data_IF_557110218908
#
_entry.id   IF_557110218908
#
_cell.length_a   1.000
_cell.length_b   1.000
_cell.length_c   1.000
_cell.angle_alpha   90.00
_cell.angle_beta   90.00
_cell.angle_gamma   90.00
#
_symmetry.space_group_name_H-M   'P 1'
#
loop_
_entity.id
_entity.type
_entity.pdbx_description
1 polymer ?
#
# COMPACT_ATOMS: atom_id res chain seq x y z
N UNK A 1 2.66 -2.70 -29.40
CA UNK A 1 2.87 -3.37 -27.91
C UNK A 1 3.42 -2.31 -27.06
N UNK A 2 2.45 -2.66 -26.04
CA UNK A 2 2.97 -1.22 -24.55
C UNK A 2 3.12 -2.06 -23.75
N UNK A 3 4.71 -1.10 -23.54
CA UNK A 3 5.60 -1.97 -22.63
C UNK A 3 5.78 -1.41 -21.30
N UNK A 4 4.82 -1.97 -20.16
CA UNK A 4 4.18 -1.42 -18.78
C UNK A 4 5.68 -2.40 -17.64
N UNK A 5 6.60 -1.33 -16.91
CA UNK A 5 7.66 -2.31 -16.18
C UNK A 5 6.94 -1.23 -14.55
N UNK A 6 7.40 -2.74 -13.94
CA UNK A 6 7.42 -2.58 -12.69
C UNK A 6 8.58 -2.95 -11.86
N UNK A 7 8.98 -1.81 -11.29
CA UNK A 7 10.53 -1.59 -10.73
C UNK A 7 10.89 -2.08 -10.01
N UNK A 8 9.35 -2.44 -9.04
CA UNK A 8 10.23 -3.75 -8.13
C UNK A 8 8.83 -4.11 -7.17
N UNK A 9 8.68 -5.12 -7.17
CA UNK A 9 7.63 -5.98 -6.53
C UNK A 9 7.74 -6.28 -5.31
N UNK A 10 6.72 -5.73 -4.21
CA UNK A 10 7.08 -5.38 -2.76
C UNK A 10 6.66 -7.34 -2.20
N UNK A 11 6.10 -8.26 -2.67
CA UNK A 11 5.83 -9.44 -2.22
C UNK A 11 6.03 -10.68 -3.32
N UNK A 12 6.80 -11.50 -2.59
CA UNK A 12 7.07 -12.50 -3.18
C UNK A 12 5.91 -13.48 -3.69
N UNK A 13 6.41 -13.67 -5.04
CA UNK A 13 5.45 -15.02 -5.59
C UNK A 13 3.99 -15.29 -6.12
N UNK A 14 3.09 -14.22 -6.05
CA UNK A 14 1.88 -14.11 -7.25
C UNK A 14 1.66 -12.82 -7.11
N UNK A 15 2.27 -12.56 -8.37
CA UNK A 15 1.74 -11.40 -9.21
C UNK A 15 0.60 -11.51 -10.17
N UNK A 16 -0.56 -12.46 -9.46
CA UNK A 16 -1.28 -13.07 -10.40
C UNK A 16 -2.35 -11.86 -10.20
N UNK A 17 -2.93 -10.82 -9.43
CA UNK A 17 -3.31 -9.84 -9.52
C UNK A 17 -3.21 -8.80 -10.64
N UNK A 18 -1.68 -8.60 -10.36
CA UNK A 18 -1.19 -7.42 -11.39
C UNK A 18 -1.20 -7.91 -13.03
N UNK A 19 -0.89 -9.03 -13.00
CA UNK A 19 -1.05 -10.08 -14.28
C UNK A 19 -2.32 -10.14 -14.48
N UNK A 20 -3.80 -10.45 -13.54
CA UNK A 20 -4.72 -10.41 -14.25
C UNK A 20 -5.48 -9.43 -14.23
N UNK A 21 -4.98 -8.15 -13.45
CA UNK A 21 -5.65 -7.16 -13.81
C UNK A 21 -5.10 -6.51 -15.16
N UNK A 22 -3.84 -6.63 -15.97
CA UNK A 22 -3.47 -6.35 -16.86
C UNK A 22 -4.47 -6.94 -18.03
N UNK A 23 -5.55 -8.03 -17.77
CA UNK A 23 -6.28 -8.93 -18.98
C UNK A 23 -5.34 -9.45 -19.82
N UNK A 24 -5.80 -10.39 -20.98
CA UNK A 24 -5.13 -11.04 -21.83
C UNK A 24 -5.12 -10.72 -23.02
N UNK A 25 -4.45 -9.27 -22.92
CA UNK A 25 -4.23 -8.17 -24.15
C UNK A 25 -3.17 -8.61 -24.64
N UNK A 26 -3.08 -8.99 -25.84
CA UNK A 26 -1.99 -9.12 -26.76
C UNK A 26 -0.79 -7.82 -27.09
N UNK A 27 -2.24 -7.10 -26.59
CA UNK A 27 -1.20 -5.77 -27.02
C UNK A 27 -0.37 -5.33 -26.16
N UNK A 28 -0.10 -5.54 -24.61
CA UNK A 28 0.36 -5.18 -23.16
C UNK A 28 2.09 -6.17 -22.91
N UNK A 29 2.69 -6.01 -22.82
CA UNK A 29 3.61 -6.80 -22.19
C UNK A 29 4.12 -6.40 -20.66
N UNK A 30 4.47 -6.47 -20.28
CA UNK A 30 4.48 -6.42 -18.17
C UNK A 30 5.37 -7.32 -17.88
N UNK A 31 7.06 -5.98 -17.74
CA UNK A 31 7.93 -6.46 -17.07
C UNK A 31 8.14 -6.25 -15.25
N UNK A 32 8.18 -7.34 -14.78
CA UNK A 32 8.88 -6.94 -13.55
C UNK A 32 9.72 -7.48 -12.77
N UNK A 33 10.61 -6.48 -11.91
CA UNK A 33 11.51 -6.69 -11.42
C UNK A 33 11.71 -6.74 -9.70
N UNK A 34 12.91 -7.14 -9.02
CA UNK A 34 13.02 -7.10 -7.56
C UNK A 34 13.38 -6.06 -7.07
N UNK A 35 14.51 -5.26 -8.25
CA UNK A 35 15.14 -4.37 -7.71
C UNK A 35 15.25 -3.14 -9.03
N UNK A 36 14.91 -1.74 -8.74
CA UNK A 36 15.14 -0.84 -9.56
C UNK A 36 16.66 -1.01 -10.71
N UNK A 37 17.79 -1.45 -10.27
CA UNK A 37 18.96 -1.75 -10.98
C UNK A 37 19.08 -2.55 -11.68
N UNK A 38 17.95 -3.52 -11.79
CA UNK A 38 17.86 -4.45 -12.88
C UNK A 38 17.01 -4.09 -14.01
N UNK A 39 16.22 -3.58 -14.38
CA UNK A 39 15.78 -2.85 -15.36
C UNK A 39 16.76 -2.49 -16.69
N UNK A 40 16.75 -3.02 -17.25
CA UNK A 40 17.45 -2.66 -18.49
C UNK A 40 17.33 -1.47 -18.86
N UNK A 41 18.80 -0.81 -19.33
CA UNK A 41 18.17 0.67 -19.53
C UNK A 41 17.75 1.44 -20.87
N UNK A 42 17.01 0.43 -21.85
CA UNK A 42 16.96 0.54 -23.31
C UNK A 42 15.34 0.10 -22.75
N UNK A 43 14.87 -1.36 -22.14
CA UNK A 43 13.51 -1.14 -21.65
C UNK A 43 13.37 -0.10 -20.83
N UNK A 44 13.90 0.66 -20.22
CA UNK A 44 13.74 2.18 -19.31
C UNK A 44 13.11 3.22 -20.17
N UNK A 45 14.24 3.75 -20.74
CA UNK A 45 13.85 4.20 -22.41
C UNK A 45 12.63 4.15 -22.66
N UNK A 46 12.11 2.99 -23.65
CA UNK A 46 11.24 2.64 -24.37
C UNK A 46 10.15 2.26 -23.77
N UNK A 47 9.81 2.18 -22.09
CA UNK A 47 8.38 1.74 -21.63
C UNK A 47 7.36 2.67 -21.72
N UNK A 48 6.49 2.46 -21.73
CA UNK A 48 5.15 3.35 -21.82
C UNK A 48 4.38 3.81 -20.42
N UNK A 49 4.43 2.83 -19.31
CA UNK A 49 4.47 2.91 -18.46
C UNK A 49 5.04 2.68 -17.08
N UNK A 50 5.29 3.30 -16.34
CA UNK A 50 6.11 2.56 -14.66
C UNK A 50 4.64 2.66 -13.88
N UNK A 51 4.73 1.65 -12.97
CA UNK A 51 3.64 1.42 -12.09
C UNK A 51 4.50 0.77 -10.65
N UNK A 52 4.61 1.12 -9.42
CA UNK A 52 4.99 0.84 -8.66
C UNK A 52 5.78 1.93 -7.41
N UNK A 53 6.64 1.40 -6.83
CA UNK A 53 7.08 2.53 -5.73
C UNK A 53 8.20 3.26 -6.63
N UNK A 54 8.52 4.22 -6.57
CA UNK A 54 9.21 5.63 -7.21
C UNK A 54 11.11 4.80 -7.76
N UNK A 55 11.00 5.35 -8.69
CA UNK A 55 12.65 4.71 -9.06
C UNK A 55 13.72 5.81 -8.77
N UNK A 56 14.99 5.30 -8.36
CA UNK A 56 16.20 6.32 -8.26
C UNK A 56 16.07 7.69 -9.01
N UNK A 57 16.39 8.82 -8.72
CA UNK A 57 16.51 10.05 -9.30
C UNK A 57 17.13 9.86 -10.41
N UNK A 58 18.79 8.78 -10.38
CA UNK A 58 19.63 8.86 -11.54
C UNK A 58 19.10 8.20 -12.36
N UNK A 59 17.85 7.58 -12.09
CA UNK A 59 17.61 6.91 -13.24
C UNK A 59 16.63 7.29 -14.60
N UNK A 60 15.95 8.37 -13.34
CA UNK A 60 14.93 9.39 -14.07
C UNK A 60 15.20 10.27 -16.25
N UNK A 61 16.37 9.70 -15.71
CA UNK A 61 17.27 10.65 -16.61
C UNK A 61 17.44 9.46 -18.28
N UNK A 62 16.71 8.36 -18.11
CA UNK A 62 17.01 7.65 -18.96
C UNK A 62 15.26 7.25 -19.24
N UNK A 63 14.07 7.68 -18.92
CA UNK A 63 13.18 7.90 -19.02
C UNK A 63 12.44 8.90 -20.35
N UNK A 64 12.53 7.87 -21.46
CA UNK A 64 12.34 8.85 -22.94
C UNK A 64 10.90 8.97 -23.30
N UNK A 65 10.34 7.69 -23.44
CA UNK A 65 9.17 7.17 -23.79
C UNK A 65 7.32 7.46 -23.24
N UNK A 66 8.12 7.08 -21.65
CA UNK A 66 7.04 7.11 -20.69
C UNK A 66 6.00 8.38 -20.41
N UNK A 67 4.54 7.40 -20.97
CA UNK A 67 3.65 8.19 -20.88
C UNK A 67 2.67 8.42 -19.35
N UNK A 68 3.05 7.61 -18.59
CA UNK A 68 2.38 8.16 -17.33
C UNK A 68 3.14 6.97 -16.29
N UNK A 69 3.22 7.25 -14.80
CA UNK A 69 3.65 6.97 -14.15
C UNK A 69 2.39 6.64 -12.64
N UNK A 70 2.65 5.50 -12.34
CA UNK A 70 1.36 4.95 -11.41
C UNK A 70 1.79 4.52 -10.19
N UNK A 71 1.60 5.20 -9.24
CA UNK A 71 1.92 5.19 -7.42
C UNK A 71 0.68 3.64 -7.04
N UNK A 72 0.84 2.66 -6.99
CA UNK A 72 -0.32 1.93 -6.27
C UNK A 72 -0.52 1.65 -5.16
N UNK A 73 -0.39 2.79 -4.24
CA UNK A 73 -1.18 3.17 -2.46
C UNK A 73 -1.81 4.43 -2.89
N UNK A 74 -2.44 4.79 -1.73
CA UNK A 74 -2.66 6.51 -1.32
C UNK A 74 -1.97 7.61 -1.33
N UNK A 75 -0.89 7.00 -0.66
CA UNK A 75 0.24 7.77 -0.03
C UNK A 75 1.14 8.18 -1.46
N UNK A 76 1.98 9.19 -1.65
CA UNK A 76 2.32 9.44 -2.30
C UNK A 76 3.85 10.72 -2.12
N UNK A 77 3.90 10.80 -0.77
CA UNK A 77 4.91 12.01 -0.27
C UNK A 77 6.57 11.93 -0.64
N UNK A 78 6.69 10.27 -1.02
CA UNK A 78 8.00 9.27 -1.52
C UNK A 78 8.24 9.88 -2.80
N UNK A 79 7.04 10.58 -3.74
CA UNK A 79 6.99 10.84 -4.74
C UNK A 79 7.76 12.52 -5.46
N UNK A 80 8.55 12.46 -6.21
CA UNK A 80 9.37 13.65 -6.58
C UNK A 80 8.49 13.67 -7.48
N UNK A 81 7.69 14.75 -7.67
CA UNK A 81 6.72 15.55 -8.09
C UNK A 81 7.38 16.32 -9.76
N UNK A 82 7.95 17.15 -8.49
CA UNK A 82 8.85 18.09 -9.58
C UNK A 82 9.47 17.70 -10.44
N UNK A 83 10.36 16.63 -10.19
CA UNK A 83 11.14 15.99 -11.51
C UNK A 83 10.41 15.20 -12.16
N UNK A 84 8.86 15.00 -12.07
CA UNK A 84 7.66 13.63 -12.65
C UNK A 84 7.51 15.29 -13.98
N UNK A 85 7.20 15.97 -13.08
CA UNK A 85 6.72 17.52 -13.87
C UNK A 85 7.56 18.04 -15.02
N UNK A 86 9.15 17.82 -15.00
CA UNK A 86 9.80 18.23 -15.99
C UNK A 86 9.94 17.70 -16.91
N UNK A 87 9.69 15.83 -16.72
CA UNK A 87 9.73 15.19 -17.82
C UNK A 87 8.51 14.88 -18.41
N UNK A 88 7.52 15.52 -18.10
CA UNK A 88 5.95 16.33 -18.93
C UNK A 88 4.85 14.81 -18.82
N UNK A 89 5.64 14.19 -17.82
CA UNK A 89 5.25 12.63 -17.25
C UNK A 89 4.01 12.69 -16.32
N UNK A 90 2.67 12.60 -16.48
CA UNK A 90 1.60 12.69 -15.71
C UNK A 90 1.78 11.66 -14.24
N UNK A 91 1.86 11.76 -12.88
CA UNK A 91 1.65 10.89 -11.91
C UNK A 91 0.25 10.51 -11.09
N UNK A 92 -0.10 9.48 -11.16
CA UNK A 92 -1.24 8.91 -10.87
C UNK A 92 -1.31 8.18 -9.44
N UNK A 93 -2.20 7.78 -8.69
CA UNK A 93 -1.92 7.63 -6.86
C UNK A 93 -3.30 6.03 -7.31
N UNK A 94 -3.89 5.91 -5.97
CA UNK A 94 -5.37 4.54 -6.60
C UNK A 94 -5.56 5.14 -5.06
N UNK A 95 -6.05 5.99 -4.79
CA UNK A 95 -6.48 6.62 -3.28
C UNK A 95 -7.47 6.29 -2.31
N UNK A 96 -8.55 5.32 -3.23
CA UNK A 96 -9.84 4.52 -2.64
C UNK A 96 -9.70 3.05 -2.08
N UNK A 97 -8.92 3.20 -2.22
CA UNK A 97 -8.76 0.89 -1.85
C UNK A 97 -9.08 0.53 -0.51
N UNK A 98 -8.50 1.41 0.40
CA UNK A 98 -8.18 1.13 1.83
C UNK A 98 -9.11 2.23 2.42
N UNK A 99 -9.86 2.70 2.06
CA UNK A 99 -10.69 3.71 3.03
C UNK A 99 -11.57 3.03 3.94
N UNK A 100 -12.05 2.13 3.42
CA UNK A 100 -13.02 1.19 4.40
C UNK A 100 -12.30 0.37 5.50
N UNK A 101 -11.42 0.19 4.99
CA UNK A 101 -10.85 -0.82 5.76
C UNK A 101 -9.96 -0.05 7.01
N UNK A 102 -9.43 0.88 6.62
CA UNK A 102 -8.67 2.27 7.87
C UNK A 102 -10.30 2.72 8.60
N UNK A 103 -11.26 3.00 7.83
CA UNK A 103 -12.27 3.58 8.91
C UNK A 103 -12.44 2.45 9.76
N UNK A 104 -12.86 1.15 9.41
CA UNK A 104 -13.43 -0.08 10.44
C UNK A 104 -12.68 -0.58 11.21
N UNK A 105 -11.14 0.19 11.48
CA UNK A 105 -10.27 -0.70 11.59
C UNK A 105 -10.21 0.43 13.19
N UNK A 106 -10.04 2.03 12.41
CA UNK A 106 -10.10 3.26 13.34
C UNK A 106 -11.59 3.17 14.61
N UNK A 107 -12.26 2.62 14.05
CA UNK A 107 -13.61 2.23 14.46
C UNK A 107 -13.38 1.31 15.78
N UNK A 108 -12.84 -0.22 15.29
CA UNK A 108 -12.36 -1.17 15.93
C UNK A 108 -11.01 -0.94 17.06
N UNK A 109 -10.57 -0.12 16.94
CA UNK A 109 -9.54 0.43 17.74
C UNK A 109 -10.21 1.42 19.18
N UNK A 110 -10.48 2.42 18.80
CA UNK A 110 -11.50 3.35 19.05
C UNK A 110 -12.34 2.62 20.41
N UNK A 111 -13.24 1.23 20.06
CA UNK A 111 -14.16 0.24 20.98
C UNK A 111 -13.45 -0.43 21.98
N UNK A 112 -12.09 -1.21 21.05
CA UNK A 112 -11.37 -1.44 21.80
C UNK A 112 -10.78 -0.80 23.32
N UNK A 113 -10.16 0.48 22.59
CA UNK A 113 -9.75 1.36 23.96
C UNK A 113 -10.84 1.70 24.85
N UNK A 114 -12.19 2.22 24.44
CA UNK A 114 -13.37 2.44 25.17
C UNK A 114 -13.68 1.22 26.33
N UNK A 115 -13.57 -0.01 25.63
CA UNK A 115 -14.30 -1.31 26.47
C UNK A 115 -13.25 -1.79 27.12
N UNK A 116 -11.95 -1.58 26.79
CA UNK A 116 -11.16 -2.02 27.52
C UNK A 116 -10.33 -3.40 27.29
N UNK A 117 -11.15 -4.06 26.22
CA UNK A 117 -11.16 -5.45 25.48
C UNK A 117 -9.76 -6.01 25.86
N UNK A 118 -8.51 -5.23 24.95
CA UNK A 118 -7.57 -5.75 25.11
C UNK A 118 -7.28 -6.07 27.15
N UNK A 119 -7.26 -5.23 27.81
CA UNK A 119 -7.07 -5.59 29.17
C UNK A 119 -8.00 -6.99 29.93
N UNK A 120 -9.05 -6.66 29.51
CA UNK A 120 -9.90 -8.57 29.91
C UNK A 120 -9.12 -9.38 29.25
N UNK A 121 -9.47 -9.93 27.86
CA UNK A 121 -9.13 -10.22 27.41
C UNK A 121 -8.12 -10.96 28.12
N UNK A 122 -7.05 -10.12 28.41
CA UNK A 122 -5.30 -10.87 29.49
C UNK A 122 -5.42 -11.09 30.60
N UNK A 123 -6.73 -10.33 31.01
CA UNK A 123 -7.04 -10.97 32.20
C UNK A 123 -7.40 -12.33 32.55
N UNK A 124 -8.68 -12.35 31.56
CA UNK A 124 -8.98 -13.48 31.71
C UNK A 124 -8.55 -14.59 31.50
N UNK A 125 -7.39 -14.45 30.27
CA UNK A 125 -6.39 -15.90 30.19
C UNK A 125 -5.08 -15.74 31.37
N UNK A 126 -5.26 -14.83 32.18
CA UNK A 126 -4.49 -15.27 33.34
C UNK A 126 -5.48 -15.82 34.69
N UNK A 127 -6.52 -15.78 34.82
CA UNK A 127 -7.43 -16.54 35.57
C UNK A 127 -8.63 -16.32 35.22
N UNK A 128 -9.25 -17.14 34.56
CA UNK A 128 -10.75 -17.39 33.92
C UNK A 128 -12.14 -16.91 35.08
N UNK A 129 -11.58 -17.59 36.05
CA UNK A 129 -12.78 -17.61 37.56
C UNK A 129 -12.43 -16.13 38.45
N UNK A 130 -10.95 -15.78 38.40
CA UNK A 130 -11.16 -15.39 39.71
C UNK A 130 -11.41 -13.34 39.01
N UNK A 131 -11.05 -13.21 37.62
CA UNK A 131 -10.96 -11.98 36.52
C UNK A 131 -12.10 -11.89 35.87
N UNK A 132 -13.41 -12.92 36.41
CA UNK A 132 -14.89 -12.68 35.53
C UNK A 132 -15.20 -11.81 35.90
N UNK A 133 -14.85 -10.57 36.98
CA UNK A 133 -15.64 -9.67 37.50
C UNK A 133 -15.65 -8.25 37.18
N UNK A 134 -16.82 -7.09 36.76
CA UNK A 134 -16.43 -5.98 36.30
C UNK A 134 -15.31 -4.92 37.32
N UNK A 135 -15.08 -5.29 38.39
CA UNK A 135 -14.80 -4.52 39.21
C UNK A 135 -13.38 -4.38 38.45
N UNK A 136 -12.70 -4.41 38.29
CA UNK A 136 -11.04 -4.65 37.89
C UNK A 136 -10.90 -3.98 36.81
N UNK A 137 -11.61 -2.92 36.31
CA UNK A 137 -11.21 -1.88 34.99
C UNK A 137 -10.31 -1.09 35.39
N UNK A 138 -9.21 -0.99 35.58
CA UNK A 138 -8.24 -0.14 36.32
C UNK A 138 -8.39 1.02 35.15
N UNK A 139 -9.00 1.44 34.03
CA UNK A 139 -8.97 2.50 33.08
C UNK A 139 -10.24 3.46 33.51
N UNK A 140 -11.36 2.63 34.59
CA UNK A 140 -12.42 3.72 34.73
C UNK A 140 -13.42 3.34 33.35
N UNK A 141 -13.80 2.75 32.64
CA UNK A 141 -14.00 2.51 31.64
C UNK A 141 -15.90 2.82 31.82
N UNK A 142 -16.39 4.09 31.31
CA UNK A 142 -17.91 3.97 31.62
C UNK A 142 -18.49 3.11 31.87
N UNK A 143 -19.05 3.71 33.17
CA UNK A 143 -19.91 3.10 34.02
C UNK A 143 -20.80 3.81 33.54
N UNK A 144 -22.17 3.51 32.66
CA UNK A 144 -23.67 3.77 32.25
C UNK A 144 -23.86 4.30 33.66
N UNK A 145 -23.72 5.35 34.53
CA UNK A 145 -24.53 5.52 35.42
C UNK A 145 -26.37 5.87 34.49
N UNK A 146 -26.72 4.99 35.22
CA UNK A 146 -28.94 4.64 35.05
C UNK A 146 -29.12 6.14 34.43
#
# INVERSE_FOLDING_TARGET
>A
MFHVVWPKIRWDDNLIPERSGLGSSEDITAHFFSHPSEIPSDLLASCDALVGPPIPLDMMGLINNCKIYVKPAVGFDEVDLPAWSKLGIPVCNTPDYGTREVADHAMALLLTLSKSIAFHDESLRQDPVGNWRPALNPYGAYQRKP
#
